data_IF_606768171228
#
_entry.id   IF_606768171228
#
_cell.length_a   1.000
_cell.length_b   1.000
_cell.length_c   1.000
_cell.angle_alpha   90.00
_cell.angle_beta   90.00
_cell.angle_gamma   90.00
#
_symmetry.space_group_name_H-M   'P 1'
#
loop_
_entity.id
_entity.type
_entity.pdbx_description
1 polymer ?
#
# COMPACT_ATOMS: atom_id res chain seq x y z
N UNK A 1 2.27 17.77 13.65
CA UNK A 1 2.18 16.55 13.82
C UNK A 1 3.81 15.40 14.00
N UNK A 2 4.01 15.27 14.87
CA UNK A 2 5.09 14.27 14.83
C UNK A 2 4.92 12.85 14.46
N UNK A 3 5.54 12.45 13.07
CA UNK A 3 5.76 10.91 12.76
C UNK A 3 5.82 10.17 13.84
N UNK A 4 6.02 8.52 13.10
CA UNK A 4 6.89 7.41 13.43
C UNK A 4 8.13 7.47 13.26
N UNK A 5 9.04 6.96 13.93
CA UNK A 5 10.46 6.58 13.91
C UNK A 5 11.27 7.99 14.05
N UNK A 6 12.48 7.80 13.42
CA UNK A 6 13.21 8.67 12.89
C UNK A 6 13.47 9.06 11.98
N UNK A 7 12.40 9.49 11.15
CA UNK A 7 12.16 10.19 9.46
C UNK A 7 11.58 12.09 10.15
N UNK A 8 11.75 12.55 8.93
CA UNK A 8 11.77 13.84 8.68
C UNK A 8 10.07 14.14 8.17
N UNK A 9 9.27 13.67 8.82
CA UNK A 9 7.74 13.65 8.16
C UNK A 9 7.06 15.45 8.09
N UNK A 10 7.01 15.66 7.00
CA UNK A 10 6.52 16.70 6.15
C UNK A 10 5.27 16.72 5.64
N UNK A 11 4.17 17.81 5.90
CA UNK A 11 3.02 17.91 4.82
C UNK A 11 3.31 17.19 3.70
N UNK A 12 2.53 16.69 3.08
CA UNK A 12 3.03 16.21 1.52
C UNK A 12 3.26 17.38 0.78
N UNK A 13 4.27 16.57 -0.03
CA UNK A 13 5.45 17.36 -0.70
C UNK A 13 5.20 16.40 -2.21
N UNK A 14 4.85 17.24 -3.78
CA UNK A 14 4.75 16.52 -4.73
C UNK A 14 5.50 15.74 -5.37
N UNK A 15 6.93 16.24 -4.87
CA UNK A 15 8.29 15.18 -5.31
C UNK A 15 8.57 14.22 -4.60
N UNK A 16 7.66 14.06 -3.55
CA UNK A 16 8.27 13.41 -2.26
C UNK A 16 6.81 11.99 -2.85
N UNK A 17 6.54 11.62 -3.49
CA UNK A 17 5.10 10.81 -3.92
C UNK A 17 5.44 10.65 -6.01
N UNK A 18 4.84 9.28 -6.21
CA UNK A 18 4.65 8.84 -7.20
C UNK A 18 3.75 9.52 -8.13
N UNK A 19 3.99 10.70 -9.68
CA UNK A 19 2.90 10.99 -10.43
C UNK A 19 1.20 10.80 -10.05
N UNK A 20 0.52 9.32 -10.05
CA UNK A 20 -0.84 8.95 -9.71
C UNK A 20 -0.80 9.05 -8.36
N UNK A 21 -0.03 8.85 -7.28
CA UNK A 21 0.02 9.21 -5.98
C UNK A 21 -0.41 10.43 -5.86
N UNK A 22 0.50 11.40 -6.26
CA UNK A 22 0.08 13.06 -6.26
C UNK A 22 -0.84 13.23 -6.86
N UNK A 23 -1.62 13.00 -8.14
CA UNK A 23 -3.33 13.05 -8.40
C UNK A 23 -4.16 12.99 -7.92
N UNK A 24 -4.19 11.62 -6.78
CA UNK A 24 -4.77 11.39 -6.02
C UNK A 24 -5.16 12.20 -4.91
N UNK A 25 -3.99 12.75 -4.33
CA UNK A 25 -4.00 13.43 -3.24
C UNK A 25 -4.28 14.70 -3.53
N UNK A 26 -4.33 15.62 -4.83
CA UNK A 26 -4.82 16.63 -5.20
C UNK A 26 -5.97 16.83 -4.72
N UNK A 27 -7.01 14.97 -5.54
CA UNK A 27 -8.51 15.08 -5.28
C UNK A 27 -8.77 14.72 -3.57
N UNK A 28 -7.88 14.28 -2.91
CA UNK A 28 -7.88 14.09 -1.55
C UNK A 28 -7.45 14.80 -0.24
N UNK A 29 -7.53 15.85 0.06
CA UNK A 29 -6.61 16.48 0.77
C UNK A 29 -6.94 16.52 2.08
N UNK A 30 -5.92 16.46 2.97
CA UNK A 30 -5.98 15.82 4.38
C UNK A 30 -4.39 16.52 4.88
N UNK A 31 -4.55 17.26 5.88
CA UNK A 31 -3.12 17.81 6.57
C UNK A 31 -2.93 16.59 7.46
N UNK A 32 -2.95 15.56 7.55
CA UNK A 32 -3.09 14.78 9.12
C UNK A 32 -1.96 13.54 8.16
N UNK A 33 -1.74 13.69 6.71
CA UNK A 33 -0.75 12.60 5.97
C UNK A 33 0.67 13.30 5.69
N UNK A 34 1.30 12.67 6.08
CA UNK A 34 2.70 12.88 6.16
C UNK A 34 3.44 12.40 5.08
N UNK A 35 4.80 12.99 4.57
CA UNK A 35 5.59 11.91 3.57
C UNK A 35 7.10 12.34 4.18
N UNK A 36 8.19 11.67 4.10
CA UNK A 36 9.08 11.63 4.55
C UNK A 36 10.00 11.12 3.52
N UNK A 37 11.13 11.45 3.12
CA UNK A 37 12.39 10.52 2.31
C UNK A 37 13.03 9.58 3.08
N UNK A 38 13.31 9.06 2.33
CA UNK A 38 14.01 7.57 2.81
C UNK A 38 15.42 7.25 1.68
N UNK A 39 16.34 6.54 2.40
CA UNK A 39 17.53 6.08 1.48
C UNK A 39 16.24 4.58 0.76
N UNK A 40 16.53 4.84 -0.98
CA UNK A 40 15.93 3.96 -1.65
C UNK A 40 16.44 2.75 -1.35
N UNK A 41 18.07 2.21 -1.15
CA UNK A 41 18.24 1.30 -0.88
C UNK A 41 17.77 0.41 0.64
N UNK A 42 17.26 0.97 1.46
CA UNK A 42 16.35 0.95 2.65
C UNK A 42 14.85 0.83 2.59
N UNK A 43 14.35 0.58 1.39
CA UNK A 43 12.88 0.73 0.96
C UNK A 43 12.13 -0.87 0.61
N UNK A 44 13.09 -1.50 1.05
CA UNK A 44 12.68 -2.79 1.75
C UNK A 44 12.21 -3.08 3.37
N UNK A 45 11.20 -3.49 3.78
CA UNK A 45 10.45 -2.93 4.77
C UNK A 45 11.12 -3.77 6.33
N UNK A 46 11.35 -4.67 5.88
CA UNK A 46 12.52 -5.04 7.31
C UNK A 46 13.27 -4.21 7.75
N UNK A 47 14.24 -4.06 6.33
CA UNK A 47 15.27 -3.02 6.66
C UNK A 47 15.13 -1.59 6.97
N UNK A 48 13.93 -1.22 6.35
CA UNK A 48 13.39 0.46 6.58
C UNK A 48 12.94 0.50 7.82
N UNK A 49 12.14 -0.61 8.57
CA UNK A 49 11.63 -0.82 9.54
C UNK A 49 13.11 -0.50 10.80
N UNK A 50 14.01 -1.39 10.59
CA UNK A 50 15.20 -1.54 11.53
C UNK A 50 15.92 -0.59 11.17
N UNK A 51 15.93 0.37 10.36
CA UNK A 51 16.74 1.06 10.36
C UNK A 51 16.16 2.75 10.66
N UNK A 52 15.25 3.00 10.29
CA UNK A 52 14.27 4.08 10.74
C UNK A 52 13.11 3.97 12.37
N UNK A 53 13.71 2.96 12.82
CA UNK A 53 12.77 2.70 14.08
C UNK A 53 11.54 2.84 14.19
N UNK A 54 10.57 2.38 13.20
CA UNK A 54 9.75 2.28 12.56
C UNK A 54 9.21 0.76 13.76
N UNK A 55 8.24 0.30 14.08
CA UNK A 55 7.61 -1.25 14.67
C UNK A 55 6.50 -1.98 12.91
N UNK A 56 7.68 -2.76 12.87
CA UNK A 56 6.56 -3.52 12.05
C UNK A 56 5.38 -3.63 11.89
N UNK A 57 5.11 -3.79 13.18
CA UNK A 57 3.03 -3.67 13.36
C UNK A 57 2.63 -2.35 12.64
N UNK A 58 3.53 -1.38 12.55
CA UNK A 58 3.06 0.18 12.14
C UNK A 58 3.49 0.06 10.91
N UNK A 59 3.81 -0.57 9.86
CA UNK A 59 4.49 -0.69 8.28
C UNK A 59 3.09 -1.74 7.89
N UNK A 60 2.72 -0.90 7.03
CA UNK A 60 2.35 -2.04 5.95
C UNK A 60 2.53 -2.03 4.42
N UNK A 61 2.31 -3.15 3.79
CA UNK A 61 2.59 -3.21 2.54
C UNK A 61 1.35 -3.41 1.55
N UNK A 62 1.62 -2.98 0.53
CA UNK A 62 0.55 -3.32 -0.87
C UNK A 62 1.25 -3.95 -1.64
N UNK A 63 0.79 -5.16 -1.82
CA UNK A 63 0.86 -6.22 -2.93
C UNK A 63 -0.43 -5.71 -4.05
N UNK A 64 0.23 -6.25 -4.95
CA UNK A 64 -0.66 -6.44 -6.00
C UNK A 64 -0.65 -7.58 -6.92
N UNK A 65 -2.50 -8.13 -6.57
CA UNK A 65 -2.39 -9.69 -7.13
C UNK A 65 -3.16 -9.84 -8.58
N UNK A 66 -2.39 -10.68 -9.33
CA UNK A 66 -3.40 -11.29 -10.30
C UNK A 66 -4.48 -12.56 -10.12
N UNK A 67 -5.45 -12.17 -10.82
CA UNK A 67 -6.43 -13.29 -10.48
C UNK A 67 -7.13 -13.78 -12.24
N UNK A 68 -6.76 -15.15 -12.59
CA UNK A 68 -6.87 -15.26 -13.44
C UNK A 68 -8.18 -16.46 -13.36
N UNK A 69 -9.15 -16.42 -14.70
CA UNK A 69 -10.32 -17.24 -14.79
C UNK A 69 -10.50 -17.10 -16.55
N UNK A 70 -9.89 -18.07 -16.59
CA UNK A 70 -9.90 -18.54 -18.65
C UNK A 70 -8.51 -17.64 -18.89
N UNK A 71 -8.95 -16.61 -20.12
CA UNK A 71 -8.13 -15.23 -20.60
C UNK A 71 -8.04 -13.86 -19.70
N UNK A 72 -8.87 -14.32 -18.81
CA UNK A 72 -9.21 -12.81 -18.70
C UNK A 72 -8.54 -12.79 -17.13
N UNK A 73 -7.83 -11.52 -16.86
CA UNK A 73 -6.96 -11.23 -15.79
C UNK A 73 -7.51 -10.07 -15.01
N UNK A 74 -7.61 -10.10 -13.84
CA UNK A 74 -8.48 -9.42 -12.94
C UNK A 74 -7.40 -8.92 -11.62
N UNK A 75 -7.44 -7.73 -11.13
CA UNK A 75 -6.25 -7.16 -10.26
C UNK A 75 -6.73 -6.81 -9.08
N UNK A 76 -5.77 -7.40 -8.13
CA UNK A 76 -6.33 -6.36 -7.07
C UNK A 76 -4.96 -5.81 -6.05
N UNK A 77 -5.32 -4.92 -5.09
CA UNK A 77 -4.22 -4.50 -4.19
C UNK A 77 -4.76 -5.12 -2.99
N UNK A 78 -3.81 -5.40 -2.05
CA UNK A 78 -4.17 -5.73 -0.84
C UNK A 78 -3.37 -5.14 -0.22
N UNK A 79 -3.72 -4.38 0.78
CA UNK A 79 -2.68 -3.91 2.20
C UNK A 79 -3.00 -4.51 3.15
N UNK A 80 -1.83 -5.07 3.71
CA UNK A 80 -1.31 -5.78 5.06
C UNK A 80 -0.42 -5.52 6.00
N UNK A 81 -0.57 -5.67 6.97
CA UNK A 81 0.50 -5.42 7.96
C UNK A 81 1.75 -6.16 7.78
N UNK A 82 2.99 -5.07 7.91
CA UNK A 82 4.44 -5.89 7.67
C UNK A 82 4.63 -7.34 8.17
N UNK A 83 4.17 -7.48 9.48
CA UNK A 83 4.09 -8.76 10.57
C UNK A 83 3.07 -10.19 9.71
N UNK A 84 2.67 -9.46 8.57
CA UNK A 84 1.81 -11.04 8.44
C UNK A 84 2.03 -10.99 6.76
N UNK A 85 1.50 -12.43 6.38
CA UNK A 85 1.42 -12.41 4.77
C UNK A 85 -0.37 -12.54 4.03
N UNK A 86 -0.30 -11.77 2.90
CA UNK A 86 -2.01 -12.24 2.17
C UNK A 86 -2.26 -13.58 1.80
N UNK A 87 -3.40 -13.99 2.21
CA UNK A 87 -4.03 -15.09 1.81
C UNK A 87 -4.62 -14.89 0.18
N UNK A 88 -3.61 -15.20 -0.45
CA UNK A 88 -2.99 -14.94 -2.14
C UNK A 88 -4.56 -15.80 -2.29
N UNK A 89 -4.25 -17.12 -2.42
CA UNK A 89 -4.87 -18.62 -2.21
C UNK A 89 -6.39 -18.93 -2.03
N UNK A 90 -6.58 -18.66 -1.07
CA UNK A 90 -8.20 -18.32 -0.20
C UNK A 90 -8.71 -16.90 -0.43
N UNK A 91 -8.32 -15.90 0.75
CA UNK A 91 -9.73 -14.69 0.44
C UNK A 91 -9.49 -13.77 -1.08
N UNK A 92 -8.46 -13.69 -1.12
CA UNK A 92 -8.00 -13.15 -2.44
C UNK A 92 -8.62 -13.61 -4.04
N UNK A 93 -8.13 -14.97 -3.92
CA UNK A 93 -9.01 -15.52 -5.00
C UNK A 93 -9.98 -15.92 -5.59
N UNK A 94 -11.19 -15.52 -4.40
CA UNK A 94 -12.36 -15.76 -4.34
C UNK A 94 -12.98 -15.02 -4.52
N UNK A 95 -12.49 -13.24 -3.91
CA UNK A 95 -12.96 -12.45 -3.92
C UNK A 95 -12.62 -12.00 -5.59
N UNK A 96 -11.32 -12.44 -6.22
CA UNK A 96 -11.40 -12.35 -7.80
C UNK A 96 -12.49 -12.92 -8.46
N UNK A 97 -13.27 -13.97 -8.07
CA UNK A 97 -13.45 -14.99 -8.73
C UNK A 97 -12.42 -15.40 -10.01
N UNK A 98 -11.48 -16.12 -9.04
CA UNK A 98 -10.61 -16.44 -9.91
C UNK A 98 -10.53 -18.16 -9.84
N UNK A 99 -9.79 -18.44 -10.78
CA UNK A 99 -9.32 -19.94 -10.86
C UNK A 99 -8.18 -20.10 -9.97
N UNK A 100 -7.26 -19.07 -10.63
CA UNK A 100 -5.91 -19.23 -9.83
C UNK A 100 -5.66 -17.82 -9.63
N UNK A 101 -5.07 -17.15 -8.63
CA UNK A 101 -4.27 -16.44 -8.03
C UNK A 101 -2.85 -16.61 -7.62
N UNK A 102 -2.03 -15.06 -8.09
CA UNK A 102 -0.83 -14.90 -7.40
C UNK A 102 -0.59 -13.62 -7.44
N UNK A 103 0.73 -13.46 -6.62
CA UNK A 103 1.34 -11.93 -6.76
C UNK A 103 1.73 -11.67 -8.69
N UNK A 104 1.25 -10.36 -8.83
CA UNK A 104 1.57 -9.83 -10.20
C UNK A 104 2.47 -9.80 -10.70
N UNK A 105 2.95 -10.06 -11.70
CA UNK A 105 4.59 -10.21 -12.43
C UNK A 105 5.09 -8.43 -11.66
N UNK A 106 6.17 -8.10 -11.35
CA UNK A 106 6.77 -7.27 -11.30
C UNK A 106 6.81 -5.92 -12.74
N UNK A 107 6.88 -6.40 -13.59
CA UNK A 107 6.72 -5.55 -14.83
C UNK A 107 5.48 -5.25 -14.76
N UNK A 108 4.26 -5.98 -15.01
CA UNK A 108 3.01 -5.78 -14.70
C UNK A 108 2.21 -4.64 -13.49
N UNK A 109 3.06 -4.81 -12.61
CA UNK A 109 2.62 -4.16 -10.78
C UNK A 109 3.14 -2.82 -11.65
N UNK A 110 4.11 -2.93 -11.82
CA UNK A 110 4.92 -1.54 -12.39
C UNK A 110 4.20 -1.04 -13.28
N UNK A 111 3.92 -1.62 -14.50
CA UNK A 111 3.00 -0.43 -16.06
C UNK A 111 1.97 -0.61 -15.74
N UNK A 112 1.06 -1.14 -14.43
CA UNK A 112 -0.65 -0.38 -14.69
C UNK A 112 -0.69 0.10 -13.44
N UNK A 113 0.72 0.12 -12.50
CA UNK A 113 -0.08 1.21 -10.91
C UNK A 113 0.81 2.65 -11.31
N UNK A 114 1.57 2.35 -13.01
CA UNK A 114 2.49 3.63 -12.57
C UNK A 114 3.68 4.36 -11.63
N UNK A 115 3.92 3.08 -10.12
CA UNK A 115 4.66 3.41 -9.46
C UNK A 115 5.96 2.78 -9.18
N UNK A 116 6.58 2.93 -8.80
CA UNK A 116 8.10 1.53 -8.69
C UNK A 116 7.83 0.88 -7.78
N UNK A 117 8.69 -0.31 -8.11
CA UNK A 117 8.63 -1.56 -7.46
C UNK A 117 8.88 -1.49 -5.91
N UNK A 118 8.64 -2.14 -5.11
CA UNK A 118 9.11 -1.85 -3.79
C UNK A 118 8.06 -0.58 -3.15
N UNK A 119 7.64 0.63 -3.46
CA UNK A 119 7.14 1.44 -3.23
C UNK A 119 5.70 1.54 -3.14
N UNK A 120 4.98 0.33 -4.46
CA UNK A 120 3.24 0.21 -4.58
C UNK A 120 2.61 0.66 -3.07
N UNK A 121 1.63 1.51 -3.69
CA UNK A 121 0.75 2.13 -2.33
C UNK A 121 -0.70 2.15 -2.85
N UNK A 122 -1.24 1.76 -1.82
CA UNK A 122 -3.13 1.55 -2.27
C UNK A 122 -3.79 3.12 -3.24
N UNK A 123 -2.55 4.26 -2.32
CA UNK A 123 -3.24 5.59 -3.07
C UNK A 123 -2.78 5.71 -4.91
N UNK A 124 -4.00 6.00 -5.53
CA UNK A 124 -3.60 6.27 -7.00
C UNK A 124 -3.75 5.04 -7.37
N UNK A 125 -4.16 4.12 -6.93
CA UNK A 125 -4.13 2.74 -8.38
C UNK A 125 -5.06 2.89 -9.41
N UNK A 126 -5.50 1.84 -9.93
CA UNK A 126 -6.52 2.31 -11.20
C UNK A 126 -8.10 1.89 -10.14
N UNK A 127 -8.97 2.54 -11.15
CA UNK A 127 -10.21 2.72 -10.40
C UNK A 127 -10.55 1.22 -10.72
N UNK A 128 -10.67 0.39 -11.37
CA UNK A 128 -11.85 -0.96 -11.59
C UNK A 128 -11.11 -1.85 -10.96
N UNK A 129 -9.92 -1.51 -9.78
CA UNK A 129 -8.85 -2.14 -8.94
C UNK A 129 -9.88 -2.27 -7.53
N UNK A 130 -10.07 -3.49 -7.01
CA UNK A 130 -10.83 -3.29 -5.37
C UNK A 130 -9.50 -3.61 -4.64
N UNK A 131 -9.63 -2.33 -3.65
CA UNK A 131 -8.33 -2.27 -3.05
C UNK A 131 -9.00 -2.98 -1.34
N UNK A 132 -8.16 -4.54 -0.66
CA UNK A 132 -8.34 -5.12 -0.01
C UNK A 132 -7.40 -4.89 1.08
N UNK A 133 -8.27 -4.23 2.26
CA UNK A 133 -7.45 -3.84 3.76
C UNK A 133 -7.98 -5.04 4.66
N UNK A 134 -6.64 -5.23 4.66
CA UNK A 134 -6.83 -6.25 6.49
C UNK A 134 -7.39 -5.44 7.48
N UNK A 135 -8.20 -6.08 8.43
CA UNK A 135 -9.06 -5.23 9.25
C UNK A 135 -7.69 -5.00 10.39
N UNK A 136 -6.60 -5.79 10.76
CA UNK A 136 -6.05 -5.52 11.63
C UNK A 136 -4.71 -4.15 11.41
N UNK A 137 -5.03 -3.48 10.10
CA UNK A 137 -3.98 -2.52 9.76
C UNK A 137 -4.80 -1.40 10.03
N UNK A 138 -6.46 -1.39 10.13
CA UNK A 138 -7.71 -0.25 10.55
C UNK A 138 -7.28 -0.58 12.44
N UNK A 139 -6.64 -1.09 12.85
CA UNK A 139 -6.46 -1.36 14.41
C UNK A 139 -5.56 -0.52 14.91
N UNK A 140 -4.05 -0.14 13.86
CA UNK A 140 -3.67 0.73 14.71
C UNK A 140 -4.00 1.90 14.35
N UNK A 141 -3.24 2.86 15.34
CA UNK A 141 -3.53 4.78 15.01
C UNK A 141 -2.84 5.39 14.03
N UNK A 142 -1.55 4.69 13.45
CA UNK A 142 -0.78 5.39 12.51
C UNK A 142 -0.41 3.81 11.75
N UNK A 143 -0.12 4.88 10.42
CA UNK A 143 0.42 3.10 9.64
C UNK A 143 1.24 3.92 8.78
N UNK A 144 2.51 3.32 8.22
CA UNK A 144 3.40 3.58 7.33
C UNK A 144 3.40 3.05 6.06
N UNK A 145 2.99 3.63 5.06
CA UNK A 145 2.45 3.08 3.46
C UNK A 145 3.31 3.36 2.86
N UNK A 146 3.68 2.97 1.16
CA UNK A 146 4.84 3.29 0.29
C UNK A 146 3.80 4.35 -0.07
N UNK A 147 4.81 5.22 -0.91
CA UNK A 147 4.49 6.33 -1.79
C UNK A 147 4.38 6.56 -2.87
N UNK A 148 4.42 5.26 -3.64
CA UNK A 148 4.30 5.51 -5.17
C UNK A 148 6.23 5.26 -5.55
N UNK A 149 6.78 5.65 -4.78
CA UNK A 149 8.31 5.89 -5.10
C UNK A 149 9.26 5.17 -3.79
N UNK A 150 10.81 4.77 -4.13
CA UNK A 150 11.34 3.68 -3.12
C UNK A 150 12.01 4.84 -2.63
N UNK A 151 11.85 6.38 -2.82
CA UNK A 151 12.94 7.10 -2.10
C UNK A 151 12.23 8.07 -1.09
N UNK A 152 10.52 7.59 -0.65
CA UNK A 152 9.99 8.18 0.39
C UNK A 152 8.92 7.34 0.87
N UNK A 153 8.36 7.44 2.52
CA UNK A 153 7.41 6.89 2.50
C UNK A 153 5.75 7.80 3.03
N UNK A 154 4.81 7.19 3.13
CA UNK A 154 3.77 7.94 4.02
C UNK A 154 3.40 7.64 4.95
N UNK A 155 2.95 8.06 6.03
CA UNK A 155 2.81 8.32 7.31
C UNK A 155 0.80 8.91 7.46
N UNK A 156 0.13 8.15 7.45
CA UNK A 156 -1.38 8.79 7.70
C UNK A 156 -2.36 7.99 8.91
N UNK A 157 -3.34 8.50 9.63
CA UNK A 157 -4.44 7.32 10.43
C UNK A 157 -4.89 6.83 9.27
N UNK A 158 -4.80 5.35 10.12
CA UNK A 158 -5.07 4.15 9.57
C UNK A 158 -6.62 4.01 9.05
N UNK A 159 -7.69 4.52 9.64
CA UNK A 159 -8.77 4.46 9.26
C UNK A 159 -9.26 5.75 8.41
N UNK A 160 -8.06 6.91 7.92
CA UNK A 160 -8.21 7.29 6.39
C UNK A 160 -8.16 6.54 5.34
N UNK A 161 -7.81 5.69 5.48
CA UNK A 161 -7.81 4.14 4.41
C UNK A 161 -9.15 3.92 3.79
N UNK A 162 -10.36 3.93 4.96
CA UNK A 162 -11.59 4.02 4.43
C UNK A 162 -11.53 4.59 3.49
N UNK A 163 -11.50 6.11 3.19
CA UNK A 163 -12.11 7.04 2.38
C UNK A 163 -11.28 7.03 0.53
N UNK A 164 -10.31 5.77 0.72
CA UNK A 164 -9.87 5.73 -1.18
C UNK A 164 -11.07 5.19 -1.16
N UNK A 165 -10.85 5.37 -2.72
CA UNK A 165 -12.15 4.35 -3.80
C UNK A 165 -11.76 2.98 -3.91
N UNK A 166 -12.47 2.16 -3.68
CA UNK A 166 -12.29 0.71 -3.91
C UNK A 166 -11.78 0.27 -2.78
N UNK A 167 -11.99 0.52 -1.82
CA UNK A 167 -11.75 -0.24 -0.45
C UNK A 167 -12.50 -0.93 0.07
N UNK A 168 -12.31 -2.42 0.59
CA UNK A 168 -13.08 -3.25 0.97
C UNK A 168 -12.42 -3.83 2.52
N UNK A 169 -12.60 -3.64 3.70
CA UNK A 169 -12.18 -4.38 5.00
C UNK A 169 -12.39 -5.72 5.24
N UNK A 170 -11.48 -6.27 4.72
CA UNK A 170 -11.23 -7.82 4.91
C UNK A 170 -11.08 -8.81 6.19
N UNK A 171 -11.88 -9.14 7.08
CA UNK A 171 -11.77 -9.78 8.58
C UNK A 171 -10.44 -11.09 7.78
N UNK A 172 -9.19 -11.17 8.27
CA UNK A 172 -8.51 -12.29 7.87
C UNK A 172 -8.15 -12.15 6.63
N UNK A 173 -7.89 -11.15 6.05
CA UNK A 173 -7.22 -11.33 4.61
C UNK A 173 -5.88 -11.63 4.38
N UNK A 174 -5.08 -11.67 5.75
CA UNK A 174 -4.00 -11.60 6.29
C UNK A 174 -3.55 -12.36 7.21
N UNK A 175 -2.26 -13.05 7.40
CA UNK A 175 -2.14 -13.98 8.91
C UNK A 175 -0.66 -14.05 9.16
#
# INVERSE_FOLDING_TARGET
>A
MKGPGNLDWTPVAAGLVAAPVAEALGNWPRADLLTAPIDPELADTAAFCEHYGIELADSANCVVIAGRRGQDTRYAACLVLATTRTDVNGVVRRRLDARKASFAPMDDAVALTGMEYGGITPIGLPADWPVLVDRAVLDRDLVVIGSGLRRSKIALPAKALLELPGVEVIDGLAS
#
